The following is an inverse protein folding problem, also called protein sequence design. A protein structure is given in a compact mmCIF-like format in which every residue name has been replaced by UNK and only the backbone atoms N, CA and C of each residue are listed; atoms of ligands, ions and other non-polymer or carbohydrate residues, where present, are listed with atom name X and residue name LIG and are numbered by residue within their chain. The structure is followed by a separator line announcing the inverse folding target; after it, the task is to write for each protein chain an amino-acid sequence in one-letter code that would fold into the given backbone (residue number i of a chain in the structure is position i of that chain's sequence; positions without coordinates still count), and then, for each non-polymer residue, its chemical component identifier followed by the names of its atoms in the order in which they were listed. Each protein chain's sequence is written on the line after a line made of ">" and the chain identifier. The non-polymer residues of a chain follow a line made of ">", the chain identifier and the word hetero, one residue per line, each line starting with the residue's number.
data_IF_888470187768
#
_entry.id   IF_888470187768
#
_cell.length_a   1.000
_cell.length_b   1.000
_cell.length_c   1.000
_cell.angle_alpha   90.00
_cell.angle_beta   90.00
_cell.angle_gamma   90.00
#
_symmetry.space_group_name_H-M   'P 1'
#
loop_
_entity.id
_entity.type
_entity.pdbx_description
1 polymer ?
#
# COMPACT_ATOMS: atom_id res chain seq x y z
N UNK A 1 -28.54 13.92 -46.01
CA UNK A 1 -27.03 13.45 -46.24
C UNK A 1 -26.61 13.98 -44.92
N UNK A 2 -26.43 13.14 -44.17
CA UNK A 2 -25.87 13.60 -42.91
C UNK A 2 -24.88 12.72 -42.32
N UNK A 3 -23.83 13.12 -42.52
CA UNK A 3 -22.19 12.28 -42.02
C UNK A 3 -22.26 12.13 -41.14
N UNK A 4 -21.84 10.99 -40.13
CA UNK A 4 -21.53 11.16 -38.57
C UNK A 4 -20.29 11.09 -38.92
N UNK A 5 -19.87 12.44 -38.25
CA UNK A 5 -18.12 12.01 -38.12
C UNK A 5 -17.93 11.35 -36.65
N UNK A 6 -17.04 10.17 -37.01
CA UNK A 6 -16.76 9.61 -35.63
C UNK A 6 -15.72 10.34 -35.03
N UNK A 7 -15.38 10.74 -33.86
CA UNK A 7 -14.97 11.34 -32.72
C UNK A 7 -13.35 10.41 -32.98
N UNK A 8 -12.38 11.10 -33.20
CA UNK A 8 -11.07 10.48 -33.22
C UNK A 8 -10.22 10.67 -31.60
N UNK A 9 -11.10 10.65 -30.72
CA UNK A 9 -10.35 11.28 -29.26
C UNK A 9 -10.40 10.31 -28.04
N UNK A 10 -10.74 9.16 -28.61
CA UNK A 10 -10.64 7.84 -27.88
C UNK A 10 -9.23 7.02 -28.03
N UNK A 11 -8.64 7.17 -27.03
CA UNK A 11 -7.46 6.22 -26.85
C UNK A 11 -7.37 4.83 -27.54
N UNK A 12 -7.73 4.42 -28.48
CA UNK A 12 -8.13 2.87 -29.06
C UNK A 12 -6.79 2.12 -28.00
N UNK A 13 -7.11 1.59 -26.70
CA UNK A 13 -6.24 0.57 -26.32
C UNK A 13 -6.36 -0.52 -27.05
N UNK A 14 -5.46 -0.78 -27.37
CA UNK A 14 -5.46 -1.86 -28.53
C UNK A 14 -4.28 -2.87 -27.44
N UNK A 15 -4.92 -3.60 -26.53
CA UNK A 15 -4.52 -4.37 -25.98
C UNK A 15 -5.28 -5.95 -26.15
N UNK A 16 -4.97 -6.49 -27.40
CA UNK A 16 -5.79 -7.88 -27.72
C UNK A 16 -4.25 -8.37 -28.58
N UNK A 17 -3.21 -8.63 -27.57
CA UNK A 17 -2.27 -9.27 -28.06
C UNK A 17 -2.91 -11.12 -27.76
N UNK A 18 -2.72 -11.63 -28.92
CA UNK A 18 -2.87 -13.24 -29.22
C UNK A 18 -2.48 -14.12 -28.22
N UNK A 19 -2.61 -13.54 -26.90
CA UNK A 19 -1.74 -14.42 -25.98
C UNK A 19 -2.45 -15.50 -25.79
N UNK A 20 -2.65 -16.93 -26.32
CA UNK A 20 -2.97 -18.06 -26.54
C UNK A 20 -3.39 -18.22 -24.95
N UNK A 21 -4.80 -18.28 -24.25
CA UNK A 21 -5.72 -18.65 -23.42
C UNK A 21 -5.33 -19.97 -23.19
N UNK A 22 -4.07 -20.44 -23.18
CA UNK A 22 -3.78 -21.96 -22.40
C UNK A 22 -4.50 -21.69 -21.28
N UNK A 23 -5.29 -21.89 -21.00
CA UNK A 23 -6.10 -22.78 -19.29
C UNK A 23 -5.37 -22.09 -18.51
N UNK A 24 -4.93 -20.29 -18.33
CA UNK A 24 -4.39 -19.82 -17.18
C UNK A 24 -4.99 -20.22 -15.92
N UNK A 25 -6.48 -20.05 -16.26
CA UNK A 25 -7.26 -20.50 -14.67
C UNK A 25 -7.32 -22.16 -14.15
N UNK A 26 -7.51 -23.25 -15.02
CA UNK A 26 -7.07 -23.95 -14.57
C UNK A 26 -5.66 -24.77 -14.25
N UNK A 27 -5.18 -24.41 -14.48
CA UNK A 27 -3.48 -24.59 -14.10
C UNK A 27 -3.51 -24.03 -12.67
N UNK A 28 -3.90 -22.29 -13.21
CA UNK A 28 -3.61 -21.53 -11.68
C UNK A 28 -4.61 -21.90 -10.15
N UNK A 29 -5.65 -22.75 -10.44
CA UNK A 29 -6.50 -23.42 -9.57
C UNK A 29 -5.42 -24.75 -9.06
N UNK A 30 -4.95 -25.29 -9.99
CA UNK A 30 -4.48 -26.87 -9.67
C UNK A 30 -2.94 -26.26 -9.02
N UNK A 31 -2.42 -25.33 -9.33
CA UNK A 31 -0.92 -25.19 -8.54
C UNK A 31 -1.05 -24.23 -7.56
N UNK A 32 -2.49 -23.36 -6.87
CA UNK A 32 -2.88 -23.32 -6.00
C UNK A 32 -3.45 -23.88 -4.73
N UNK A 33 -3.67 -24.83 -5.63
CA UNK A 33 -4.30 -26.16 -4.49
C UNK A 33 -2.71 -26.96 -4.08
N UNK A 34 -2.19 -27.22 -5.10
CA UNK A 34 -0.76 -27.95 -4.91
C UNK A 34 0.01 -27.07 -3.79
N UNK A 35 0.26 -26.07 -3.35
CA UNK A 35 0.64 -25.05 -2.86
C UNK A 35 0.33 -24.83 -1.43
N UNK A 36 -0.92 -24.76 -1.69
CA UNK A 36 -1.49 -24.55 -0.10
C UNK A 36 -1.33 -26.14 0.20
N UNK A 37 -1.35 -27.58 -0.08
CA UNK A 37 -1.35 -28.67 0.01
C UNK A 37 0.40 -28.84 0.49
N UNK A 38 1.61 -28.51 -0.12
CA UNK A 38 2.60 -28.70 -0.05
C UNK A 38 3.45 -27.93 1.02
N UNK A 39 2.74 -26.64 1.11
CA UNK A 39 2.89 -25.48 2.22
C UNK A 39 2.35 -26.08 3.80
N UNK A 40 1.48 -27.08 3.60
CA UNK A 40 0.71 -27.66 4.71
C UNK A 40 1.84 -28.92 5.58
N UNK A 41 2.09 -29.22 6.65
CA UNK A 41 3.09 -30.28 7.25
C UNK A 41 2.25 -31.48 7.05
N UNK A 42 0.92 -31.74 6.60
CA UNK A 42 0.33 -32.96 6.21
C UNK A 42 0.95 -33.44 5.29
N UNK A 43 1.19 -33.33 4.06
CA UNK A 43 2.09 -33.70 3.00
C UNK A 43 3.32 -34.58 3.32
N UNK A 44 3.98 -34.03 4.30
CA UNK A 44 5.44 -34.95 4.40
C UNK A 44 5.09 -36.01 6.19
N UNK A 45 3.60 -36.11 6.72
CA UNK A 45 3.55 -36.72 7.20
C UNK A 45 2.75 -38.09 6.54
N UNK A 46 1.94 -37.51 5.24
CA UNK A 46 1.97 -39.16 4.49
C UNK A 46 2.76 -39.57 3.61
N UNK A 47 3.69 -38.43 3.01
CA UNK A 47 4.66 -39.28 2.77
C UNK A 47 5.45 -40.34 3.34
N UNK A 48 6.10 -40.00 4.37
CA UNK A 48 6.56 -40.68 5.43
C UNK A 48 5.66 -41.92 5.87
N UNK A 49 4.57 -41.99 6.24
CA UNK A 49 3.74 -43.14 6.52
C UNK A 49 3.83 -43.88 5.35
N UNK A 50 3.78 -43.55 3.73
CA UNK A 50 3.59 -44.46 2.79
C UNK A 50 4.83 -44.96 2.51
N UNK A 51 5.96 -44.31 3.25
CA UNK A 51 7.54 -44.97 2.97
C UNK A 51 7.73 -45.90 4.23
N UNK A 52 7.20 -45.69 5.52
CA UNK A 52 6.98 -46.32 6.34
C UNK A 52 6.39 -48.00 5.93
N UNK A 53 4.77 -47.75 5.46
CA UNK A 53 4.17 -48.78 5.10
C UNK A 53 4.86 -49.67 4.07
N UNK A 54 5.36 -48.88 3.04
CA UNK A 54 6.19 -49.69 2.15
C UNK A 54 7.44 -50.63 2.26
N UNK A 55 8.27 -49.83 3.28
CA UNK A 55 9.37 -50.90 3.92
C UNK A 55 8.77 -52.16 4.97
N UNK A 56 7.55 -51.24 5.60
CA UNK A 56 7.32 -52.54 6.40
C UNK A 56 7.03 -53.82 5.89
N UNK A 57 6.02 -53.47 4.65
CA UNK A 57 5.64 -54.69 3.66
C UNK A 57 6.72 -55.27 3.33
N UNK A 58 7.61 -54.94 2.90
CA UNK A 58 8.39 -55.78 1.62
C UNK A 58 9.53 -56.36 2.94
N UNK A 59 9.64 -55.51 4.48
CA UNK A 59 10.33 -56.24 5.47
C UNK A 59 9.94 -57.34 6.14
N UNK A 60 8.46 -57.71 6.42
CA UNK A 60 7.58 -58.16 7.14
C UNK A 60 7.16 -59.43 6.36
N UNK A 61 7.25 -59.27 4.83
CA UNK A 61 6.50 -60.10 4.67
C UNK A 61 7.52 -61.10 3.84
N UNK A 62 6.43 -62.34 3.89
CA UNK A 62 7.52 -63.81 3.51
C UNK A 62 8.09 -63.65 2.44
N UNK A 63 9.50 -63.94 1.92
CA UNK A 63 10.34 -64.39 0.54
C UNK A 63 9.24 -64.53 -0.65
N UNK A 64 7.98 -65.35 -0.46
CA UNK A 64 7.28 -65.73 -1.99
C UNK A 64 6.19 -64.41 -2.19
N UNK A 65 6.15 -63.34 -1.56
CA UNK A 65 5.41 -62.19 -1.44
C UNK A 65 5.99 -60.89 -1.47
N UNK A 66 7.12 -60.73 -1.45
CA UNK A 66 7.95 -59.40 -1.43
C UNK A 66 8.14 -59.15 -2.76
N UNK A 67 7.46 -57.68 -2.79
CA UNK A 67 7.40 -57.12 -4.03
C UNK A 67 8.56 -56.11 -4.76
N UNK A 68 9.45 -55.65 -3.89
CA UNK A 68 11.11 -55.32 -3.82
C UNK A 68 11.46 -55.44 -2.91
N UNK A 69 12.66 -56.44 -3.13
CA UNK A 69 13.55 -57.33 -2.80
C UNK A 69 14.75 -55.89 -2.15
N UNK A 70 15.58 -55.98 -1.58
CA UNK A 70 16.75 -55.71 -0.50
C UNK A 70 17.12 -54.32 -1.18
N UNK A 71 17.02 -54.10 -1.95
CA UNK A 71 17.77 -53.02 -2.98
C UNK A 71 16.55 -51.36 -3.05
N UNK A 72 14.89 -52.20 -2.99
CA UNK A 72 13.71 -51.33 -2.77
C UNK A 72 14.26 -50.61 -4.52
N UNK A 73 14.33 -51.17 -5.21
CA UNK A 73 14.66 -50.83 -6.65
C UNK A 73 13.11 -49.59 -7.16
N UNK A 74 12.17 -49.95 -6.88
CA UNK A 74 10.83 -49.61 -7.67
C UNK A 74 10.45 -48.55 -6.79
N UNK A 75 10.76 -48.48 -5.34
CA UNK A 75 11.00 -47.42 -4.58
C UNK A 75 11.65 -46.12 -4.68
N UNK A 76 12.83 -46.67 -4.86
CA UNK A 76 14.01 -45.74 -5.58
C UNK A 76 13.68 -44.91 -6.93
N UNK A 77 13.07 -46.10 -7.86
CA UNK A 77 12.71 -45.30 -9.25
C UNK A 77 11.51 -44.52 -8.97
N UNK A 78 10.26 -44.61 -8.27
CA UNK A 78 9.33 -44.03 -7.93
C UNK A 78 9.36 -42.44 -7.39
N UNK A 79 10.34 -42.69 -6.22
CA UNK A 79 10.92 -41.34 -5.17
C UNK A 79 11.61 -40.46 -6.54
N UNK A 80 12.73 -40.69 -7.62
CA UNK A 80 13.64 -40.35 -8.62
C UNK A 80 12.80 -39.96 -9.47
N UNK A 81 11.39 -40.49 -9.85
CA UNK A 81 10.58 -40.11 -10.84
C UNK A 81 10.07 -38.62 -10.20
N UNK A 82 9.46 -39.10 -9.19
CA UNK A 82 8.99 -37.79 -8.27
C UNK A 82 9.29 -36.18 -8.19
N UNK A 83 11.05 -36.64 -7.76
CA UNK A 83 11.30 -35.25 -7.37
C UNK A 83 11.88 -34.64 -9.07
N UNK A 84 12.28 -35.85 -9.72
CA UNK A 84 12.40 -35.14 -11.52
C UNK A 84 11.04 -34.27 -11.92
N UNK A 85 9.91 -34.61 -11.72
CA UNK A 85 8.87 -34.24 -12.00
C UNK A 85 8.35 -32.87 -11.23
N UNK A 86 8.99 -33.14 -10.11
CA UNK A 86 8.66 -31.76 -8.72
C UNK A 86 9.30 -30.55 -9.60
N UNK A 87 10.68 -30.41 -9.81
CA UNK A 87 11.07 -29.39 -9.99
C UNK A 87 10.54 -28.55 -11.56
N UNK A 88 9.69 -29.30 -12.22
CA UNK A 88 9.41 -28.25 -13.73
C UNK A 88 7.84 -28.17 -13.21
N UNK A 89 6.98 -28.21 -12.20
CA UNK A 89 6.25 -28.11 -11.45
C UNK A 89 5.81 -26.68 -10.45
N UNK A 90 7.73 -26.89 -9.77
CA UNK A 90 7.75 -26.07 -9.10
C UNK A 90 7.91 -24.43 -9.67
N UNK A 91 8.86 -24.63 -10.54
CA UNK A 91 9.36 -23.32 -11.50
C UNK A 91 8.45 -22.74 -12.33
N UNK A 92 6.91 -23.76 -12.81
CA UNK A 92 5.54 -22.79 -12.85
C UNK A 92 5.01 -22.29 -11.69
N UNK A 93 4.71 -23.39 -10.92
CA UNK A 93 4.49 -21.99 -9.42
C UNK A 93 4.79 -20.83 -9.44
N UNK A 94 6.68 -20.83 -9.21
CA UNK A 94 7.43 -19.76 -8.90
C UNK A 94 7.45 -18.80 -10.02
N UNK A 95 7.82 -18.75 -11.54
CA UNK A 95 6.98 -18.12 -12.53
C UNK A 95 5.70 -17.29 -12.19
N UNK A 96 4.63 -18.15 -11.85
CA UNK A 96 3.13 -17.20 -11.48
C UNK A 96 3.26 -16.44 -9.97
N UNK A 97 4.31 -16.48 -9.09
CA UNK A 97 4.09 -16.22 -8.20
C UNK A 97 4.82 -14.33 -8.53
N UNK A 98 6.11 -14.91 -8.92
CA UNK A 98 7.29 -13.79 -9.66
C UNK A 98 6.16 -12.44 -10.13
N UNK A 99 5.01 -12.83 -11.47
CA UNK A 99 4.35 -12.49 -12.11
C UNK A 99 2.82 -11.81 -10.94
N UNK A 100 2.50 -12.67 -9.66
CA UNK A 100 1.92 -11.64 -9.03
C UNK A 100 2.79 -10.74 -8.18
N UNK A 101 4.00 -11.00 -7.56
CA UNK A 101 4.85 -10.30 -7.20
C UNK A 101 5.24 -9.12 -7.79
N UNK A 102 5.45 -8.68 -9.24
CA UNK A 102 5.64 -8.07 -10.00
C UNK A 102 4.86 -6.95 -9.98
N UNK A 103 3.21 -7.05 -10.24
CA UNK A 103 1.98 -6.74 -10.19
C UNK A 103 2.15 -5.84 -8.85
N UNK A 104 1.91 -6.36 -7.68
CA UNK A 104 1.66 -5.69 -6.43
C UNK A 104 3.42 -4.63 -6.25
N UNK A 105 4.07 -4.97 -6.49
CA UNK A 105 5.69 -3.86 -6.44
C UNK A 105 5.42 -2.80 -7.57
N UNK A 106 4.96 -3.18 -8.80
CA UNK A 106 4.19 -2.31 -9.82
C UNK A 106 3.08 -1.03 -9.01
N UNK A 107 2.15 -1.71 -8.54
CA UNK A 107 1.03 -0.92 -7.63
C UNK A 107 1.65 -0.23 -6.57
N UNK A 108 2.44 -0.89 -5.60
CA UNK A 108 3.22 -0.22 -4.71
C UNK A 108 4.03 1.30 -5.42
N UNK A 109 4.55 1.23 -6.35
CA UNK A 109 5.94 2.18 -6.85
C UNK A 109 4.31 3.28 -6.98
N UNK A 110 3.46 3.02 -7.81
CA UNK A 110 2.63 4.00 -8.23
C UNK A 110 1.67 4.60 -7.34
N UNK A 111 1.15 3.96 -5.82
CA UNK A 111 1.03 4.42 -4.86
C UNK A 111 1.93 5.12 -4.56
N UNK A 112 3.55 4.86 -3.86
CA UNK A 112 4.63 5.51 -3.89
C UNK A 112 4.49 7.12 -4.30
N UNK A 113 4.28 7.11 -5.77
CA UNK A 113 3.96 8.51 -6.14
C UNK A 113 3.31 9.24 -6.56
N UNK A 114 1.94 8.86 -6.06
CA UNK A 114 1.03 9.90 -5.97
C UNK A 114 1.05 10.09 -4.06
N UNK A 115 1.92 9.30 -2.98
CA UNK A 115 1.62 9.63 -2.23
C UNK A 115 2.92 10.94 -2.15
N UNK A 116 3.90 10.92 -2.69
CA UNK A 116 4.71 11.51 -2.58
C UNK A 116 4.37 13.13 -3.38
N UNK A 117 3.49 12.63 -4.36
CA UNK A 117 2.76 14.14 -4.90
C UNK A 117 1.92 15.12 -4.17
N UNK A 118 0.90 14.12 -3.42
CA UNK A 118 0.46 14.72 -2.20
C UNK A 118 0.96 15.53 -1.33
N UNK A 119 2.63 14.92 -0.72
CA UNK A 119 3.03 15.19 -0.17
C UNK A 119 3.89 16.62 -0.17
N UNK A 120 4.31 16.62 -1.43
CA UNK A 120 4.95 18.04 -2.33
C UNK A 120 3.67 18.73 -2.56
N UNK A 121 2.58 18.25 -2.71
CA UNK A 121 1.14 19.72 -2.76
C UNK A 121 1.33 20.35 -1.42
N UNK A 122 0.91 19.30 -0.57
CA UNK A 122 0.62 19.61 0.71
C UNK A 122 1.59 20.55 1.50
N UNK A 123 3.61 20.22 1.00
CA UNK A 123 4.03 21.19 1.21
C UNK A 123 4.27 22.39 0.72
N UNK A 124 3.92 22.14 -0.41
CA UNK A 124 3.58 23.99 -1.27
C UNK A 124 2.68 24.79 -0.38
N UNK A 125 1.17 24.01 0.10
CA UNK A 125 0.42 24.75 0.73
C UNK A 125 0.95 25.27 2.12
N UNK A 126 1.71 24.57 2.88
CA UNK A 126 2.03 25.17 4.32
C UNK A 126 2.87 25.88 3.87
N UNK A 127 3.70 26.07 2.65
CA UNK A 127 4.58 27.13 2.54
C UNK A 127 3.98 28.61 2.53
N UNK A 128 2.99 28.62 1.59
CA UNK A 128 2.18 29.38 0.96
C UNK A 128 1.21 29.60 2.13
N UNK A 129 0.90 29.07 3.25
CA UNK A 129 0.03 29.61 4.29
C UNK A 129 1.15 30.09 5.39
N UNK A 130 1.76 29.61 5.61
CA UNK A 130 3.13 29.93 6.24
C UNK A 130 3.68 31.50 5.90
N UNK A 131 3.62 31.96 4.72
CA UNK A 131 4.26 33.27 3.84
C UNK A 131 2.95 34.03 4.16
N UNK A 132 1.83 33.69 3.93
CA UNK A 132 0.33 34.44 4.04
C UNK A 132 0.27 35.07 5.46
N UNK A 133 0.68 34.25 6.62
CA UNK A 133 0.38 34.39 8.51
C UNK A 133 1.91 35.27 8.56
N UNK A 134 2.67 34.90 8.25
CA UNK A 134 4.44 35.52 8.07
C UNK A 134 3.68 37.49 8.23
N UNK A 135 3.06 37.42 6.92
CA UNK A 135 2.91 38.75 6.72
C UNK A 135 1.52 39.74 7.68
N UNK A 136 0.45 38.67 7.92
CA UNK A 136 -0.30 39.45 8.85
C UNK A 136 -0.19 39.31 10.00
N UNK A 137 0.81 38.40 10.57
CA UNK A 137 1.37 38.93 11.58
C UNK A 137 2.47 39.36 12.32
N UNK A 138 3.09 40.06 11.49
CA UNK A 138 4.49 40.91 11.26
C UNK A 138 4.09 41.74 12.82
N UNK A 139 5.37 42.07 13.65
CA UNK A 139 5.10 42.07 14.89
C UNK A 139 4.82 43.99 14.66
N UNK A 140 5.46 44.74 13.49
CA UNK A 140 5.14 45.83 13.21
C UNK A 140 3.12 46.36 12.96
N UNK A 141 2.77 45.02 12.51
CA UNK A 141 1.09 45.15 13.02
C UNK A 141 0.79 44.81 14.01
N UNK A 142 1.05 43.93 15.32
CA UNK A 142 1.05 43.90 16.55
C UNK A 142 1.15 45.33 17.25
N UNK A 143 2.31 45.51 16.79
CA UNK A 143 2.73 46.79 17.36
C UNK A 143 2.25 48.43 17.02
N UNK A 144 1.69 48.13 15.80
CA UNK A 144 0.57 49.71 15.64
C UNK A 144 -0.69 49.25 16.09
N UNK A 145 -1.69 48.16 16.45
CA UNK A 145 -2.70 47.67 16.50
C UNK A 145 -2.28 48.26 18.37
N UNK A 146 -1.62 47.58 18.70
CA UNK A 146 -0.97 47.95 20.40
C UNK A 146 -1.35 49.83 20.61
N UNK A 147 -0.50 50.17 19.79
CA UNK A 147 -0.18 51.41 19.88
C UNK A 147 -1.46 52.54 19.93
N UNK A 148 -1.93 52.14 18.70
CA UNK A 148 -3.25 52.43 18.43
C UNK A 148 -4.60 52.15 19.52
N UNK A 149 -4.11 51.19 20.20
CA UNK A 149 -4.97 50.59 21.17
C UNK A 149 -5.21 51.76 22.48
N UNK A 150 -3.41 51.86 23.27
CA UNK A 150 -3.42 52.75 23.76
C UNK A 150 -3.27 54.16 23.40
N UNK A 151 -3.35 54.77 22.06
CA UNK A 151 -3.77 55.97 22.03
C UNK A 151 -5.16 56.54 22.38
N UNK A 152 -5.86 55.35 21.96
CA UNK A 152 -7.48 55.46 22.23
C UNK A 152 -7.50 55.54 23.38
N UNK A 153 -7.31 55.14 24.37
CA UNK A 153 -7.28 55.22 25.84
C UNK A 153 -6.55 56.31 26.36
N UNK A 154 -5.86 56.39 26.28
CA UNK A 154 -5.00 58.09 26.94
C UNK A 154 -5.80 59.28 26.12
N UNK A 155 -6.17 59.00 24.69
CA UNK A 155 -7.27 60.38 24.68
C UNK A 155 -8.78 60.24 25.28
N UNK A 156 -9.29 59.46 25.52
CA UNK A 156 -10.51 58.87 27.06
C UNK A 156 -9.54 59.02 28.05
N UNK A 157 -9.12 58.88 28.06
CA UNK A 157 -8.07 59.97 30.47
C UNK A 157 -7.93 61.55 30.17
N UNK A 158 -7.64 61.96 28.61
CA UNK A 158 -7.38 63.19 28.91
C UNK A 158 -8.84 64.05 28.62
N UNK A 159 -9.57 63.30 27.91
CA UNK A 159 -11.09 63.94 27.54
C UNK A 159 -11.84 63.92 29.08
N UNK A 160 -11.31 62.61 29.95
CA UNK A 160 -12.27 62.53 31.54
C UNK A 160 -11.50 63.62 32.62
N UNK A 161 -9.93 63.70 31.90
CA UNK A 161 -9.02 65.23 33.02
C UNK A 161 -9.83 66.41 32.36
N UNK A 162 -9.96 66.72 31.24
CA UNK A 162 -10.19 67.93 30.46
C UNK A 162 -11.96 68.34 31.37
N UNK A 163 -12.84 67.38 31.27
CA UNK A 163 -14.17 67.64 31.77
C UNK A 163 -13.81 67.33 33.42
N UNK A 164 -12.98 66.61 34.11
CA UNK A 164 -12.62 67.49 35.32
C UNK A 164 -12.35 68.45 35.91
N UNK A 165 -11.46 68.78 34.78
CA UNK A 165 -11.23 70.54 35.17
C UNK A 165 -11.85 71.42 34.91
N UNK A 166 -12.80 71.67 33.82
CA UNK A 166 -14.00 72.50 33.55
C UNK A 166 -15.07 72.58 34.66
N UNK A 167 -15.27 71.46 35.11
CA UNK A 167 -15.95 71.01 36.17
C UNK A 167 -15.34 71.69 37.46
N UNK A 168 -13.78 71.93 37.57
CA UNK A 168 -13.51 72.56 39.10
C UNK A 168 -13.34 74.18 38.72
N UNK A 169 -13.19 74.70 37.27
CA UNK A 169 -13.06 75.88 37.42
C UNK A 169 -14.59 76.34 37.36
N UNK A 170 -16.05 75.79 36.82
CA UNK A 170 -17.11 75.95 36.84
C UNK A 170 -17.47 76.36 38.21
N UNK A 171 -17.17 75.23 39.07
CA UNK A 171 -17.22 75.32 40.85
C UNK A 171 -16.49 76.62 40.61
N UNK A 172 -15.70 77.12 40.87
CA UNK A 172 -14.34 78.12 40.76
C UNK A 172 -15.30 79.50 41.13
N UNK A 173 -15.98 79.55 40.02
CA UNK A 173 -16.63 80.45 40.17
C UNK A 173 -18.07 81.25 40.19
N UNK A 174 -18.39 80.23 41.22
CA UNK A 174 -19.78 80.58 41.99
C UNK A 174 -19.85 80.23 43.41
N UNK A 175 -18.58 80.74 44.18
CA UNK A 175 -18.65 81.24 45.40
C UNK A 175 -18.21 82.72 46.10
#
# INVERSE_FOLDING_TARGET
>A
MAERRARLDQPKVERRGLRNRYDEDAFGRLTERVARFLGTGRYLVYQTVTIILWFGWNTLAPKSVRFDPYTFTFLTLILSLQAAYAAPLILLAQNRQDDRDRVNLDADRDEARQAKADLEYLAREIASIRMAVGEVATRDFLRSELARAEAARDSDRDVAREGARDVAREGADTD
#
